data_IF_493259403199
#
_entry.id   IF_493259403199
#
_cell.length_a   1.000
_cell.length_b   1.000
_cell.length_c   1.000
_cell.angle_alpha   90.00
_cell.angle_beta   90.00
_cell.angle_gamma   90.00
#
_symmetry.space_group_name_H-M   'P 1'
#
loop_
_entity.id
_entity.type
_entity.pdbx_description
1 polymer ?
#
# COMPACT_ATOMS: atom_id res chain seq x y z
N UNK A 1 -11.26 49.29 -26.69
CA UNK A 1 -11.66 50.31 -27.80
C UNK A 1 -12.65 51.66 -26.97
N UNK A 2 -12.21 52.77 -27.20
CA UNK A 2 -13.35 53.68 -26.56
C UNK A 2 -14.52 53.88 -27.03
N UNK A 3 -15.07 54.21 -26.45
CA UNK A 3 -16.63 54.59 -26.69
C UNK A 3 -17.13 55.17 -27.21
N UNK A 4 -16.93 55.13 -28.86
CA UNK A 4 -17.58 56.26 -29.54
C UNK A 4 -19.29 56.26 -29.55
N UNK A 5 -19.83 57.30 -28.84
CA UNK A 5 -21.34 56.78 -29.90
C UNK A 5 -21.89 58.26 -29.72
N UNK A 6 -22.53 58.29 -30.97
CA UNK A 6 -22.97 59.55 -31.76
C UNK A 6 -24.25 60.28 -31.05
N UNK A 7 -23.89 61.75 -31.11
CA UNK A 7 -25.16 62.30 -30.63
C UNK A 7 -26.44 62.56 -31.33
N UNK A 8 -27.39 61.98 -31.13
CA UNK A 8 -28.90 61.85 -31.51
C UNK A 8 -29.45 62.57 -30.35
N UNK A 9 -30.27 63.38 -30.10
CA UNK A 9 -31.45 64.52 -29.82
C UNK A 9 -32.53 64.14 -29.00
N UNK A 10 -32.39 64.01 -27.71
CA UNK A 10 -33.35 63.74 -26.63
C UNK A 10 -33.69 62.79 -26.01
N UNK A 11 -34.05 62.32 -24.85
CA UNK A 11 -33.81 61.87 -23.75
C UNK A 11 -34.25 60.56 -23.57
N UNK A 12 -34.05 59.01 -23.85
CA UNK A 12 -34.86 58.00 -23.30
C UNK A 12 -33.84 57.59 -22.13
N UNK A 13 -34.17 57.66 -20.92
CA UNK A 13 -33.39 57.41 -19.44
C UNK A 13 -31.88 56.10 -20.23
N UNK A 14 -30.92 56.72 -20.27
CA UNK A 14 -29.68 56.03 -20.21
C UNK A 14 -29.69 54.82 -19.78
N UNK A 15 -29.37 53.31 -19.76
CA UNK A 15 -29.28 52.58 -19.55
C UNK A 15 -27.93 52.81 -18.97
N UNK A 16 -27.41 52.68 -17.77
CA UNK A 16 -25.87 52.46 -17.53
C UNK A 16 -25.41 51.16 -17.29
N UNK A 17 -24.51 51.44 -18.06
CA UNK A 17 -23.19 50.19 -17.75
C UNK A 17 -23.91 49.04 -17.58
N UNK A 18 -23.54 47.71 -18.23
CA UNK A 18 -22.98 46.19 -18.10
C UNK A 18 -21.83 46.34 -17.13
N UNK A 19 -22.50 46.26 -15.64
CA UNK A 19 -21.61 45.59 -14.57
C UNK A 19 -21.22 43.85 -14.50
N UNK A 20 -19.85 44.23 -15.76
CA UNK A 20 -19.63 42.74 -15.48
C UNK A 20 -18.93 42.83 -13.93
N UNK A 21 -20.04 42.08 -13.07
CA UNK A 21 -19.62 42.00 -12.01
C UNK A 21 -18.51 40.74 -11.62
N UNK A 22 -17.51 41.07 -11.78
CA UNK A 22 -16.44 40.18 -11.64
C UNK A 22 -16.78 38.91 -10.28
N UNK A 23 -17.47 38.11 -10.64
CA UNK A 23 -17.62 36.89 -10.01
C UNK A 23 -16.42 36.26 -9.12
N UNK A 24 -15.56 36.53 -8.31
CA UNK A 24 -14.74 36.37 -7.23
C UNK A 24 -14.56 35.29 -7.15
N UNK A 25 -13.81 34.51 -7.76
CA UNK A 25 -14.29 32.82 -7.72
C UNK A 25 -13.65 32.12 -6.01
N UNK A 26 -13.93 33.06 -5.07
CA UNK A 26 -13.17 32.16 -3.61
C UNK A 26 -14.36 31.38 -3.38
N UNK A 27 -15.49 30.64 -3.97
CA UNK A 27 -16.18 29.75 -3.97
C UNK A 27 -16.25 28.81 -4.54
N UNK A 28 -15.20 28.95 -5.32
CA UNK A 28 -14.58 27.01 -5.71
C UNK A 28 -14.13 26.08 -4.86
N UNK A 29 -15.05 25.14 -4.60
CA UNK A 29 -15.06 24.24 -3.70
C UNK A 29 -13.96 23.91 -3.06
N UNK A 30 -13.40 24.32 -1.88
CA UNK A 30 -11.81 24.44 -1.42
C UNK A 30 -11.64 23.16 -1.73
N UNK A 31 -10.35 23.02 -2.20
CA UNK A 31 -9.50 21.58 -2.77
C UNK A 31 -8.98 20.80 -1.40
N UNK A 32 -9.19 20.84 -0.49
CA UNK A 32 -8.89 20.02 0.53
C UNK A 32 -9.74 18.43 0.85
N UNK A 33 -11.02 18.51 -0.11
CA UNK A 33 -11.68 17.07 -0.30
C UNK A 33 -10.39 16.02 -1.04
N UNK A 34 -9.72 16.87 -2.48
CA UNK A 34 -8.91 16.41 -3.16
C UNK A 34 -7.77 16.11 -2.41
N UNK A 35 -7.66 17.14 -1.21
CA UNK A 35 -6.06 16.75 -0.37
C UNK A 35 -6.52 15.17 0.34
N UNK A 36 -7.73 15.73 0.96
CA UNK A 36 -8.15 14.47 2.19
C UNK A 36 -8.37 13.15 1.24
N UNK A 37 -8.65 13.32 0.35
CA UNK A 37 -8.63 11.69 -0.35
C UNK A 37 -7.36 11.25 -0.97
N UNK A 38 -6.62 12.36 -1.39
CA UNK A 38 -5.34 11.73 -1.58
C UNK A 38 -4.22 11.24 -0.47
N UNK A 39 -4.62 11.65 1.05
CA UNK A 39 -3.78 11.30 1.67
C UNK A 39 -4.38 10.67 2.75
N UNK A 40 -5.78 10.11 2.47
CA UNK A 40 -6.16 8.48 2.77
C UNK A 40 -5.90 7.76 1.96
N UNK A 41 -6.03 7.58 0.56
CA UNK A 41 -5.13 6.69 -0.54
C UNK A 41 -3.68 6.78 0.01
N UNK A 42 -2.97 7.41 0.13
CA UNK A 42 -1.61 7.06 1.12
C UNK A 42 -1.27 6.30 2.18
N UNK A 43 -2.58 6.78 3.01
CA UNK A 43 -2.11 6.18 4.01
C UNK A 43 -2.58 4.99 4.54
N UNK A 44 -3.61 4.08 3.28
CA UNK A 44 -3.81 3.12 3.00
C UNK A 44 -3.10 2.37 2.35
N UNK A 45 -2.30 2.73 1.78
CA UNK A 45 -1.29 2.01 0.75
C UNK A 45 0.09 1.87 1.48
N UNK A 46 0.00 2.99 2.90
CA UNK A 46 1.11 2.41 3.64
C UNK A 46 1.01 1.27 4.36
N UNK A 47 -0.67 1.50 4.55
CA UNK A 47 -1.10 0.47 6.10
C UNK A 47 -0.73 -0.86 5.19
N UNK A 48 -1.22 -0.93 4.04
CA UNK A 48 -0.69 -2.06 2.94
C UNK A 48 0.42 -2.62 2.99
N UNK A 49 1.69 -1.70 2.95
CA UNK A 49 3.04 -2.27 3.04
C UNK A 49 3.38 -2.68 3.69
N UNK A 50 3.23 -1.67 4.99
CA UNK A 50 3.87 -2.08 6.33
C UNK A 50 3.20 -3.02 6.80
N UNK A 51 1.71 -3.98 6.80
CA UNK A 51 1.38 -5.02 7.55
C UNK A 51 2.08 -6.04 7.67
N UNK A 52 2.37 -6.40 8.77
CA UNK A 52 3.66 -7.56 8.67
C UNK A 52 2.78 -8.80 8.36
N UNK A 53 3.92 -9.45 7.83
CA UNK A 53 3.41 -10.61 7.31
C UNK A 53 3.40 -11.94 7.56
N UNK A 54 2.16 -12.63 7.42
CA UNK A 54 1.74 -14.04 7.87
C UNK A 54 2.72 -14.65 8.47
N UNK A 55 3.45 -14.97 9.52
CA UNK A 55 4.49 -15.92 10.27
C UNK A 55 3.81 -16.96 10.31
N UNK A 56 4.36 -18.37 9.92
CA UNK A 56 4.04 -19.74 10.49
C UNK A 56 5.27 -20.36 11.41
N UNK A 57 4.60 -20.84 11.89
CA UNK A 57 5.68 -22.01 12.57
C UNK A 57 6.09 -22.76 11.53
N UNK A 58 7.59 -23.08 11.46
CA UNK A 58 8.45 -23.72 10.18
C UNK A 58 9.86 -24.80 11.02
N UNK A 59 9.67 -25.64 10.95
CA UNK A 59 10.44 -26.47 11.05
C UNK A 59 11.85 -26.25 10.74
N UNK A 60 13.01 -25.83 11.42
CA UNK A 60 14.45 -25.86 10.59
C UNK A 60 15.54 -26.93 11.67
N UNK A 61 16.79 -27.12 11.21
CA UNK A 61 17.36 -28.12 11.48
C UNK A 61 18.33 -27.64 12.67
N UNK A 62 18.39 -27.95 14.00
CA UNK A 62 18.86 -27.39 15.46
C UNK A 62 20.82 -27.80 14.37
N UNK A 63 20.72 -28.92 14.14
CA UNK A 63 22.42 -29.40 13.66
C UNK A 63 22.23 -29.93 12.51
N UNK A 64 23.61 -30.49 12.16
CA UNK A 64 24.10 -31.15 10.56
C UNK A 64 22.71 -32.64 11.03
N UNK A 65 21.91 -32.61 10.22
CA UNK A 65 21.45 -33.82 9.60
C UNK A 65 21.74 -34.56 8.38
N UNK A 66 22.51 -35.78 8.61
CA UNK A 66 23.27 -36.69 7.94
C UNK A 66 22.17 -37.60 6.73
N UNK A 67 22.27 -37.60 5.28
CA UNK A 67 21.60 -38.53 4.55
C UNK A 67 21.11 -39.79 5.25
N UNK A 68 19.66 -40.14 5.86
CA UNK A 68 19.29 -41.31 6.43
C UNK A 68 19.35 -41.15 8.22
N UNK A 69 19.95 -39.77 8.29
CA UNK A 69 19.33 -39.95 9.90
C UNK A 69 17.31 -40.12 10.33
N UNK A 70 17.56 -39.66 11.26
CA UNK A 70 16.12 -39.59 12.34
C UNK A 70 15.86 -38.25 12.03
N UNK A 71 14.34 -37.63 11.90
CA UNK A 71 14.39 -36.49 12.01
C UNK A 71 13.18 -36.36 13.18
N UNK A 72 14.12 -35.99 14.56
CA UNK A 72 13.40 -35.86 15.76
C UNK A 72 13.06 -34.82 16.26
N UNK A 73 11.77 -34.62 16.85
CA UNK A 73 12.19 -33.18 17.79
C UNK A 73 13.21 -32.32 18.38
N UNK A 74 14.55 -33.50 19.16
CA UNK A 74 15.88 -32.57 19.31
C UNK A 74 16.54 -32.56 18.45
N UNK A 75 16.41 -32.35 17.31
CA UNK A 75 17.34 -32.20 15.77
C UNK A 75 16.19 -31.04 14.52
N UNK A 76 15.37 -30.70 15.18
CA UNK A 76 14.84 -29.61 15.13
C UNK A 76 14.12 -28.60 15.87
N UNK A 77 14.61 -27.46 15.29
CA UNK A 77 14.32 -25.82 15.87
C UNK A 77 12.98 -25.15 15.45
N UNK A 78 12.02 -25.03 16.05
CA UNK A 78 10.58 -24.18 15.63
C UNK A 78 11.15 -22.72 15.23
N UNK A 79 11.19 -22.13 14.21
CA UNK A 79 10.76 -20.60 13.85
C UNK A 79 9.66 -20.05 13.23
N UNK A 80 9.61 -18.67 13.76
CA UNK A 80 8.84 -18.31 12.61
C UNK A 80 9.21 -17.57 11.33
N UNK A 81 8.96 -18.87 10.17
CA UNK A 81 9.08 -17.97 8.90
C UNK A 81 7.61 -17.08 7.95
N UNK A 82 7.91 -16.50 7.33
CA UNK A 82 6.88 -16.36 6.55
C UNK A 82 5.97 -17.16 6.08
N UNK A 83 4.90 -17.02 5.86
CA UNK A 83 3.87 -18.02 4.96
C UNK A 83 3.78 -18.67 3.51
N UNK A 84 4.59 -17.04 2.74
CA UNK A 84 4.66 -17.56 1.02
C UNK A 84 5.88 -18.04 1.13
N UNK A 85 6.99 -17.78 1.86
CA UNK A 85 8.34 -17.74 1.66
C UNK A 85 9.04 -19.51 1.45
N UNK A 86 8.43 -20.15 2.25
CA UNK A 86 9.22 -21.61 2.67
C UNK A 86 7.96 -23.10 1.69
N UNK A 87 8.25 -23.67 1.39
CA UNK A 87 7.71 -24.73 0.30
C UNK A 87 6.92 -25.76 1.73
N UNK A 88 5.34 -26.05 1.45
CA UNK A 88 4.92 -27.09 2.48
C UNK A 88 5.99 -27.69 3.49
N UNK A 89 4.99 -27.52 4.82
CA UNK A 89 5.26 -27.88 6.05
C UNK A 89 6.22 -29.80 5.51
N UNK A 90 7.23 -30.15 5.98
CA UNK A 90 7.48 -31.39 6.10
C UNK A 90 6.83 -32.53 7.37
N UNK A 91 6.53 -33.76 7.07
CA UNK A 91 6.15 -34.59 7.80
C UNK A 91 7.09 -34.63 9.08
N UNK A 92 7.16 -34.98 9.84
CA UNK A 92 7.84 -34.68 11.23
C UNK A 92 7.83 -36.27 11.78
N UNK A 93 8.89 -37.04 11.77
CA UNK A 93 9.02 -38.37 12.49
C UNK A 93 9.48 -38.81 11.41
N UNK A 94 10.04 -38.55 10.03
CA UNK A 94 10.66 -39.17 8.78
C UNK A 94 12.36 -39.50 8.89
N UNK A 95 12.65 -39.90 8.03
CA UNK A 95 14.16 -39.90 7.86
C UNK A 95 14.43 -38.84 6.52
N UNK A 96 15.97 -38.65 7.17
CA UNK A 96 16.37 -37.28 6.04
C UNK A 96 16.72 -37.82 4.53
N UNK A 97 16.41 -37.45 3.74
CA UNK A 97 16.52 -38.33 2.08
C UNK A 97 17.83 -37.65 1.71
N UNK A 98 18.27 -36.19 2.05
CA UNK A 98 19.16 -35.62 1.86
C UNK A 98 20.12 -35.48 2.91
N UNK A 99 21.24 -34.54 3.19
CA UNK A 99 21.72 -33.78 4.11
C UNK A 99 21.61 -32.46 4.07
N UNK A 100 21.08 -31.98 5.22
CA UNK A 100 20.65 -30.86 5.87
C UNK A 100 22.09 -30.01 6.79
N UNK A 101 21.94 -28.98 6.14
CA UNK A 101 22.83 -28.51 7.01
C UNK A 101 21.87 -27.65 8.35
N UNK A 102 22.87 -27.32 9.39
CA UNK A 102 22.34 -26.24 10.90
C UNK A 102 21.68 -25.02 10.20
N UNK A 103 20.64 -25.22 10.77
CA UNK A 103 20.09 -23.98 10.65
C UNK A 103 19.09 -23.35 9.03
N UNK A 104 19.29 -24.98 8.21
CA UNK A 104 18.65 -24.51 7.10
C UNK A 104 16.87 -25.31 7.25
N UNK A 105 16.54 -24.91 6.74
CA UNK A 105 14.62 -25.16 6.77
C UNK A 105 14.57 -26.76 6.07
N UNK A 106 13.84 -27.22 6.88
CA UNK A 106 13.43 -28.54 6.21
C UNK A 106 12.15 -28.52 4.55
N UNK A 107 13.61 -29.40 3.85
CA UNK A 107 12.25 -29.75 3.01
C UNK A 107 10.93 -30.65 3.32
N UNK A 108 10.06 -30.37 2.44
CA UNK A 108 9.09 -31.55 2.68
C UNK A 108 9.97 -33.04 1.79
#
# INVERSE_FOLDING_TARGET
>A
MPCISRRAPNPLPDSPCSRYVHGVYWFTRPPYLRWAGAALIIIVAAWIDLRPADTIAYPFAAADIAPGASIDAETIEWRQAPNDLLPSKPEIGGTARYAIAAGAPLPP
#
